data_IF_347489370082
#
_entry.id   IF_347489370082
#
_cell.length_a   1.000
_cell.length_b   1.000
_cell.length_c   1.000
_cell.angle_alpha   90.00
_cell.angle_beta   90.00
_cell.angle_gamma   90.00
#
_symmetry.space_group_name_H-M   'P 1'
#
loop_
_entity.id
_entity.type
_entity.pdbx_description
1 polymer ?
#
# COMPACT_ATOMS: atom_id res chain seq x y z
N UNK A 1 12.81 -5.47 7.70
CA UNK A 1 11.80 -4.69 7.77
C UNK A 1 11.70 -3.40 6.70
N UNK A 2 10.73 -3.08 6.06
CA UNK A 2 10.79 -2.02 5.20
C UNK A 2 9.42 -1.07 4.75
N UNK A 3 8.75 -0.03 4.86
CA UNK A 3 8.09 0.60 4.66
C UNK A 3 7.47 1.54 3.43
N UNK A 4 6.56 1.38 3.01
CA UNK A 4 5.88 2.51 1.86
C UNK A 4 4.48 2.64 2.64
N UNK A 5 4.63 4.37 2.91
CA UNK A 5 3.49 5.27 3.03
C UNK A 5 2.78 5.77 1.81
N UNK A 6 1.22 5.56 1.63
CA UNK A 6 0.74 6.48 0.32
C UNK A 6 -0.57 6.88 0.86
N UNK A 7 -1.37 7.45 0.15
CA UNK A 7 -3.14 7.55 -0.02
C UNK A 7 -3.25 6.39 -1.18
N UNK A 8 -4.32 5.59 -0.29
CA UNK A 8 -4.77 4.37 -1.39
C UNK A 8 -6.72 5.69 -1.88
N UNK A 9 -6.78 5.53 -3.31
CA UNK A 9 -8.47 5.76 -3.22
C UNK A 9 -9.32 5.18 -2.47
N UNK A 10 -10.65 5.39 -2.10
CA UNK A 10 -11.68 4.83 -1.50
C UNK A 10 -12.40 4.04 -2.47
N UNK A 11 -11.63 3.83 -3.76
CA UNK A 11 -12.80 3.22 -4.82
C UNK A 11 -11.05 2.28 -5.43
N UNK A 12 -10.55 2.30 -4.82
CA UNK A 12 -9.42 0.82 -5.17
C UNK A 12 -9.97 -0.37 -4.58
N UNK A 13 -9.46 -1.39 -5.97
CA UNK A 13 -10.28 -2.46 -5.53
C UNK A 13 -9.45 -3.70 -4.83
N UNK A 14 -10.35 -3.43 -3.88
CA UNK A 14 -9.60 -4.63 -2.46
C UNK A 14 -9.42 -5.94 -3.37
N UNK A 15 -9.75 -6.31 -4.00
CA UNK A 15 -9.24 -7.65 -4.91
C UNK A 15 -7.84 -7.50 -5.61
N UNK A 16 -7.67 -6.51 -6.44
CA UNK A 16 -6.60 -6.42 -6.84
C UNK A 16 -5.29 -6.14 -6.12
N UNK A 17 -5.96 -4.95 -5.05
CA UNK A 17 -4.60 -4.65 -3.84
C UNK A 17 -4.41 -6.32 -3.04
N UNK A 18 -5.51 -6.77 -2.96
CA UNK A 18 -4.78 -8.26 -2.15
C UNK A 18 -3.94 -9.11 -3.38
N UNK A 19 -4.36 -9.43 -4.35
CA UNK A 19 -3.60 -10.07 -5.48
C UNK A 19 -2.16 -9.44 -5.19
N UNK A 20 -1.67 -8.27 -5.18
CA UNK A 20 -0.49 -7.84 -5.49
C UNK A 20 0.21 -7.58 -4.30
N UNK A 21 -0.48 -7.78 -3.13
CA UNK A 21 0.27 -7.42 -1.66
C UNK A 21 0.88 -9.48 -1.51
N UNK A 22 0.14 -10.39 -2.09
CA UNK A 22 0.52 -11.34 -2.00
C UNK A 22 1.87 -11.81 -3.06
N UNK A 23 2.08 -10.95 -4.42
CA UNK A 23 2.95 -11.25 -4.90
C UNK A 23 4.14 -10.50 -4.19
N UNK A 24 4.04 -9.50 -3.68
CA UNK A 24 5.05 -9.09 -2.83
C UNK A 24 5.74 -9.07 -1.77
N UNK A 25 4.92 -10.06 -1.06
CA UNK A 25 4.78 -10.85 0.39
C UNK A 25 4.90 -9.55 1.70
N UNK A 26 3.62 -8.14 0.97
CA UNK A 26 3.49 -7.31 1.52
C UNK A 26 2.62 -7.48 2.71
N UNK A 27 2.15 -6.36 3.67
CA UNK A 27 1.19 -6.38 4.40
C UNK A 27 0.82 -5.55 4.72
N UNK A 28 -0.46 -5.34 4.73
CA UNK A 28 -0.84 -3.79 5.07
C UNK A 28 -1.45 -3.40 6.41
N UNK A 29 -1.24 -1.84 6.67
CA UNK A 29 -1.47 -1.56 7.80
C UNK A 29 -2.49 0.08 7.25
N UNK A 30 -3.30 0.03 7.74
CA UNK A 30 -4.21 1.31 8.02
C UNK A 30 -3.82 2.11 8.57
N UNK A 31 -3.42 3.11 8.59
CA UNK A 31 -2.91 4.72 9.46
C UNK A 31 -3.98 5.28 9.68
N UNK A 32 -4.59 5.82 8.83
CA UNK A 32 -6.05 6.91 9.09
C UNK A 32 -7.04 6.06 7.96
N UNK A 33 -8.51 6.09 8.54
CA UNK A 33 -9.32 5.44 7.69
C UNK A 33 -10.10 6.21 6.80
N UNK A 34 -10.16 7.53 7.50
CA UNK A 34 -10.66 8.51 6.57
C UNK A 34 -9.49 9.78 6.20
N UNK A 35 -8.76 9.81 5.88
CA UNK A 35 -7.66 11.45 5.46
C UNK A 35 -8.59 12.30 6.18
N UNK A 36 -7.69 13.95 6.20
CA UNK A 36 -7.93 14.75 6.73
C UNK A 36 -9.07 15.38 5.57
N UNK A 37 -10.23 16.00 6.35
CA UNK A 37 -11.27 16.29 5.43
C UNK A 37 -12.45 15.35 4.89
N UNK A 38 -12.39 14.04 4.80
CA UNK A 38 -12.83 13.18 4.30
C UNK A 38 -12.15 12.70 3.13
N UNK A 39 -11.06 12.73 3.21
CA UNK A 39 -10.01 12.24 1.88
C UNK A 39 -10.00 10.84 1.64
N UNK A 40 -9.03 10.51 1.00
CA UNK A 40 -8.11 9.29 0.97
C UNK A 40 -7.63 8.40 1.84
N UNK A 41 -7.61 6.98 2.42
CA UNK A 41 -7.56 6.37 3.91
C UNK A 41 -5.59 6.91 3.57
N UNK A 42 -5.39 6.82 4.43
CA UNK A 42 -3.62 6.59 4.73
C UNK A 42 -3.11 5.54 5.02
N UNK A 43 -2.69 4.77 4.80
CA UNK A 43 -1.88 3.51 4.96
C UNK A 43 -0.39 3.33 5.03
N UNK A 44 -0.12 2.11 5.40
CA UNK A 44 1.16 1.63 5.45
C UNK A 44 1.50 0.32 5.25
N UNK A 45 2.26 0.56 3.42
CA UNK A 45 2.79 -1.25 3.41
C UNK A 45 4.08 -1.72 3.90
N UNK A 46 4.03 -3.16 4.64
CA UNK A 46 5.28 -3.33 5.18
C UNK A 46 5.82 -5.09 4.79
N UNK A 47 7.27 -4.84 4.45
CA UNK A 47 8.22 -5.53 3.60
C UNK A 47 8.77 -6.03 4.08
N UNK A 48 9.24 -7.69 3.74
CA UNK A 48 10.34 -8.15 4.48
C UNK A 48 11.91 -8.16 3.58
N UNK A 49 11.83 -7.02 2.84
CA UNK A 49 13.24 -7.15 1.76
C UNK A 49 12.87 -5.62 1.54
N UNK A 50 14.13 -4.92 1.49
CA UNK A 50 13.81 -3.88 0.81
C UNK A 50 13.97 -3.75 -1.18
N UNK A 51 14.45 -4.94 -1.62
CA UNK A 51 14.17 -5.30 -3.03
C UNK A 51 11.98 -5.34 -3.55
N UNK A 52 11.46 -5.70 -2.38
CA UNK A 52 10.53 -5.95 -2.83
C UNK A 52 9.21 -5.06 -2.53
N UNK A 53 10.23 -3.97 -1.78
CA UNK A 53 9.57 -2.91 -1.53
C UNK A 53 9.87 -1.76 -2.38
N UNK A 54 11.14 -1.66 -2.88
CA UNK A 54 11.43 -1.03 -4.46
C UNK A 54 10.76 -1.42 -5.41
N UNK A 55 10.38 -2.61 -6.06
CA UNK A 55 9.65 -3.29 -7.03
C UNK A 55 8.10 -2.70 -7.16
N UNK A 56 7.46 -2.48 -5.90
CA UNK A 56 6.61 -2.05 -5.42
C UNK A 56 6.02 -0.83 -5.57
N UNK A 57 6.89 -0.10 -5.12
CA UNK A 57 7.13 1.71 -5.67
C UNK A 57 7.32 1.89 -7.16
N UNK A 58 8.20 0.78 -7.34
CA UNK A 58 8.30 1.29 -9.19
C UNK A 58 6.89 0.68 -9.58
N UNK A 59 6.22 -0.31 -9.72
CA UNK A 59 4.62 -0.81 -10.19
C UNK A 59 3.67 0.15 -9.54
N UNK A 60 4.35 0.63 -8.05
CA UNK A 60 2.43 1.64 -8.28
C UNK A 60 2.92 3.12 -8.28
N UNK A 61 4.04 3.53 -8.78
CA UNK A 61 3.83 5.27 -9.51
C UNK A 61 4.37 5.02 -10.53
N UNK A 62 4.31 4.39 -11.54
CA UNK A 62 4.16 4.47 -12.88
C UNK A 62 3.40 4.02 -13.52
#
# INVERSE_FOLDING_TARGET
MHFYQTDIAHDCDLGSLAEFMQEYNAKLRIIEAIGPGGGNPFVEFIFETEKDKNRFIEFYEN
#
